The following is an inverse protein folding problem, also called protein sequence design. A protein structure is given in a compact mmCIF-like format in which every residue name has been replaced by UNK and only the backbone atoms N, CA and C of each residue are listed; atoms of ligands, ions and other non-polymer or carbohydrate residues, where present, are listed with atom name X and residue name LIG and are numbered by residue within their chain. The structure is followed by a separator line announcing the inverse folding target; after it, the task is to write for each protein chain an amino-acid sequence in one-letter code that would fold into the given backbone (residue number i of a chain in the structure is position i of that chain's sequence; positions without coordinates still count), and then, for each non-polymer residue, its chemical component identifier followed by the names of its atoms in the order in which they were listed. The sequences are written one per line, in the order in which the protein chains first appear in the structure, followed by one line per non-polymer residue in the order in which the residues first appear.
data_IF_067719330377
#
_entry.id   IF_067719330377
#
_cell.length_a   1.000
_cell.length_b   1.000
_cell.length_c   1.000
_cell.angle_alpha   90.00
_cell.angle_beta   90.00
_cell.angle_gamma   90.00
#
_symmetry.space_group_name_H-M   'P 1'
#
loop_
_entity.id
_entity.type
_entity.pdbx_description
1 polymer ?
#
# COMPACT_ATOMS: atom_id res chain seq x y z
N UNK A 1 1.57 -27.97 7.70
CA UNK A 1 1.55 -26.59 6.61
C UNK A 1 0.48 -25.60 7.65
N UNK A 2 0.46 -24.55 7.62
CA UNK A 2 -0.38 -23.33 7.97
C UNK A 2 -0.78 -22.81 7.13
N UNK A 3 -2.26 -23.43 7.25
CA UNK A 3 -3.15 -22.83 5.99
C UNK A 3 -2.97 -21.51 5.89
N UNK A 4 -2.92 -21.03 4.32
CA UNK A 4 -2.78 -19.38 4.12
C UNK A 4 -3.91 -18.60 4.57
N UNK A 5 -3.95 -17.44 5.83
CA UNK A 5 -5.61 -16.95 6.28
C UNK A 5 -5.65 -15.73 4.76
N UNK A 6 -6.98 -16.09 4.79
CA UNK A 6 -7.61 -15.27 3.55
C UNK A 6 -7.42 -13.68 3.95
N UNK A 7 -7.80 -12.76 3.29
CA UNK A 7 -7.87 -11.23 3.01
C UNK A 7 -8.77 -11.24 2.20
N UNK A 8 -9.52 -9.77 1.97
CA UNK A 8 -9.64 -8.57 1.31
C UNK A 8 -8.81 -8.07 1.21
N UNK A 9 -8.17 -7.35 -0.44
CA UNK A 9 -7.71 -5.88 -0.54
C UNK A 9 -9.18 -4.99 -0.97
N UNK A 10 -8.70 -4.67 -0.02
CA UNK A 10 -9.82 -3.34 0.31
C UNK A 10 -9.21 -1.58 -0.25
N UNK A 11 -9.82 -1.12 -0.88
CA UNK A 11 -9.54 0.47 -1.64
C UNK A 11 -9.89 0.93 -0.30
N UNK A 12 -9.22 2.25 -0.06
CA UNK A 12 -9.09 3.51 1.20
C UNK A 12 -10.02 3.87 0.44
N UNK A 13 -10.35 4.19 -0.62
CA UNK A 13 -11.67 4.95 -1.03
C UNK A 13 -12.92 3.79 -1.60
N UNK A 14 -13.81 4.36 -0.21
CA UNK A 14 -15.34 3.87 0.05
C UNK A 14 -15.21 1.96 0.64
N UNK A 15 -13.58 1.79 0.99
CA UNK A 15 -13.69 0.34 1.50
C UNK A 15 -14.70 -0.99 0.85
N UNK A 16 -14.01 -0.62 -0.48
CA UNK A 16 -14.51 -1.24 -1.49
C UNK A 16 -13.41 -2.43 -1.76
N UNK A 17 -13.97 -3.69 -2.05
CA UNK A 17 -13.16 -4.58 -1.93
C UNK A 17 -12.79 -5.12 -3.49
N UNK A 18 -11.34 -5.76 -3.68
CA UNK A 18 -11.03 -5.93 -4.93
C UNK A 18 -11.62 -7.82 -5.28
N UNK A 19 -12.21 -8.00 -6.47
CA UNK A 19 -12.52 -9.28 -6.77
C UNK A 19 -13.06 -9.65 -7.90
N UNK A 20 -12.09 -10.94 -8.09
CA UNK A 20 -12.31 -11.45 -9.41
C UNK A 20 -13.53 -11.09 -10.16
N UNK A 21 -13.37 -10.77 -11.86
CA UNK A 21 -14.74 -10.59 -12.22
C UNK A 21 -15.16 -11.98 -13.16
N UNK A 22 -16.15 -12.56 -13.44
CA UNK A 22 -15.85 -14.46 -14.41
C UNK A 22 -16.45 -13.47 -15.62
N UNK A 23 -16.96 -11.91 -15.45
CA UNK A 23 -17.64 -11.65 -16.96
C UNK A 23 -16.95 -10.53 -17.18
N UNK A 24 -15.59 -10.60 -17.75
CA UNK A 24 -14.64 -10.11 -18.03
C UNK A 24 -14.70 -9.35 -19.26
N UNK A 25 -15.07 -7.84 -18.84
CA UNK A 25 -14.86 -6.76 -20.37
C UNK A 25 -14.54 -5.14 -19.42
N UNK A 26 -13.41 -4.73 -19.61
CA UNK A 26 -11.98 -5.82 -20.08
C UNK A 26 -11.06 -5.95 -18.92
N UNK A 27 -11.47 -5.60 -17.72
CA UNK A 27 -10.67 -5.86 -16.71
C UNK A 27 -11.16 -7.30 -15.77
N UNK A 28 -10.47 -7.84 -15.42
CA UNK A 28 -10.98 -9.34 -14.95
C UNK A 28 -10.93 -9.66 -13.42
N UNK A 29 -10.80 -8.41 -13.04
CA UNK A 29 -11.34 -7.67 -11.67
C UNK A 29 -11.31 -6.43 -11.25
N UNK A 30 -12.49 -6.42 -10.40
CA UNK A 30 -13.62 -5.18 -10.09
C UNK A 30 -13.35 -5.17 -8.63
N UNK A 31 -13.35 -3.31 -8.06
CA UNK A 31 -13.98 -3.00 -7.25
C UNK A 31 -15.49 -2.79 -6.49
N UNK A 32 -15.97 -3.91 -5.93
CA UNK A 32 -17.19 -3.86 -5.01
C UNK A 32 -17.35 -3.93 -4.02
N UNK A 33 -18.70 -4.31 -3.16
CA UNK A 33 -18.91 -4.18 -1.58
C UNK A 33 -18.76 -5.73 -0.96
N UNK A 34 -18.02 -5.18 0.38
CA UNK A 34 -18.06 -6.30 0.74
C UNK A 34 -18.97 -7.40 0.89
N UNK A 35 -19.08 -8.67 0.75
CA UNK A 35 -20.05 -9.58 0.60
C UNK A 35 -21.40 -9.67 -0.44
N UNK A 36 -20.81 -8.86 -1.78
CA UNK A 36 -21.41 -9.07 -3.02
C UNK A 36 -20.95 -10.43 -3.73
N UNK A 37 -20.02 -10.70 -3.19
CA UNK A 37 -19.76 -11.70 -3.33
C UNK A 37 -18.62 -12.55 -2.52
N UNK A 38 -18.50 -14.39 -2.00
CA UNK A 38 -17.56 -14.45 -1.31
C UNK A 38 -16.13 -14.93 -1.80
N UNK A 39 -16.19 -16.30 -2.73
CA UNK A 39 -15.23 -16.60 -2.58
C UNK A 39 -14.13 -15.98 -3.67
N UNK A 40 -14.68 -15.17 -4.68
CA UNK A 40 -14.48 -14.00 -5.80
C UNK A 40 -13.56 -13.23 -5.27
N UNK A 41 -13.84 -12.55 -3.60
CA UNK A 41 -13.62 -11.64 -3.32
C UNK A 41 -12.25 -11.79 -1.66
N UNK A 42 -11.58 -12.90 -1.80
CA UNK A 42 -10.87 -13.39 -0.86
C UNK A 42 -9.77 -14.02 -1.80
N UNK A 43 -8.77 -13.52 -1.07
CA UNK A 43 -7.26 -13.52 -1.26
C UNK A 43 -6.70 -14.18 -0.62
N UNK A 44 -5.62 -15.04 -0.78
CA UNK A 44 -4.34 -15.66 -0.28
C UNK A 44 -2.81 -14.64 -1.02
N UNK A 45 -2.25 -14.53 -0.02
CA UNK A 45 -0.72 -14.18 -0.35
C UNK A 45 0.66 -15.15 0.14
N UNK A 46 1.07 -15.25 -1.31
CA UNK A 46 2.38 -16.23 -1.34
C UNK A 46 3.54 -15.19 -1.12
N UNK A 47 4.39 -15.16 0.17
CA UNK A 47 5.80 -14.22 -0.08
C UNK A 47 6.73 -14.85 -0.87
N UNK A 48 7.53 -14.20 -1.68
CA UNK A 48 8.91 -14.13 -2.23
C UNK A 48 9.84 -14.21 -1.68
N UNK A 49 11.36 -14.55 -1.49
CA UNK A 49 12.56 -14.54 -0.90
C UNK A 49 12.56 -13.08 -0.49
N UNK A 50 12.01 -11.81 -1.83
CA UNK A 50 12.17 -10.46 -1.43
C UNK A 50 11.11 -9.52 -0.37
N UNK A 51 11.77 -9.04 0.33
CA UNK A 51 10.57 -8.52 1.66
C UNK A 51 9.98 -7.70 0.86
N UNK A 52 8.72 -7.44 0.92
CA UNK A 52 7.35 -6.85 0.65
C UNK A 52 6.62 -7.64 -0.77
N UNK A 53 7.71 -8.24 -1.28
CA UNK A 53 7.12 -8.72 -2.36
C UNK A 53 6.48 -9.83 -2.46
N UNK A 54 5.04 -9.90 -2.93
CA UNK A 54 3.87 -11.05 -2.98
C UNK A 54 3.18 -10.95 -3.99
N UNK A 55 2.94 -12.85 -3.82
CA UNK A 55 1.86 -13.21 -5.41
C UNK A 55 0.11 -12.99 -4.39
N UNK A 56 -0.61 -12.78 -4.99
CA UNK A 56 -1.76 -12.83 -4.85
C UNK A 56 -2.74 -13.88 -5.36
N UNK A 57 -3.29 -15.04 -4.65
CA UNK A 57 -4.02 -15.98 -5.58
C UNK A 57 -5.73 -15.81 -4.77
N UNK A 58 -5.73 -15.92 -5.98
CA UNK A 58 -7.56 -16.03 -5.88
C UNK A 58 -8.04 -17.56 -5.12
N UNK A 59 -9.06 -16.97 -4.52
CA UNK A 59 -9.69 -18.50 -4.14
C UNK A 59 -10.85 -18.95 -4.95
N UNK A 60 -11.12 -17.82 -5.32
CA UNK A 60 -12.37 -18.25 -6.58
C UNK A 60 -11.54 -19.54 -7.65
N UNK A 61 -11.03 -19.59 -7.87
CA UNK A 61 -10.16 -20.01 -9.67
C UNK A 61 -8.79 -20.12 -9.44
N UNK A 62 -7.91 -20.03 -8.15
CA UNK A 62 -6.43 -20.68 -7.65
C UNK A 62 -5.86 -19.99 -8.67
N UNK A 63 -5.74 -18.39 -9.28
CA UNK A 63 -5.52 -17.94 -10.45
C UNK A 63 -4.61 -16.62 -9.28
N UNK A 64 -3.73 -15.96 -10.27
CA UNK A 64 -3.15 -15.12 -9.30
C UNK A 64 -3.48 -13.43 -10.30
N UNK A 65 -3.61 -12.75 -8.98
CA UNK A 65 -3.82 -11.33 -9.55
C UNK A 65 -2.34 -10.87 -10.46
N UNK A 66 -2.66 -10.26 -11.72
CA UNK A 66 -2.29 -10.74 -13.37
C UNK A 66 -1.95 -9.35 -13.62
N UNK A 67 -1.49 -8.52 -14.01
CA UNK A 67 -0.85 -7.55 -14.92
C UNK A 67 -0.65 -7.58 -16.43
N UNK A 68 -1.63 -7.25 -17.20
CA UNK A 68 -1.93 -7.74 -18.04
C UNK A 68 -0.59 -7.10 -19.45
N UNK A 69 0.58 -6.52 -19.08
CA UNK A 69 1.82 -5.14 -18.84
C UNK A 69 1.82 -3.82 -18.70
N UNK A 70 2.05 -3.18 -18.99
CA UNK A 70 1.88 -1.77 -18.35
C UNK A 70 3.51 -0.45 -18.45
N UNK A 71 3.16 0.63 -18.82
CA UNK A 71 4.32 1.56 -18.51
C UNK A 71 3.23 2.91 -18.20
N UNK A 72 2.79 3.32 -18.43
CA UNK A 72 1.60 3.96 -17.49
C UNK A 72 0.11 3.78 -17.19
N UNK A 73 -0.42 2.82 -17.62
CA UNK A 73 -1.58 2.42 -18.05
C UNK A 73 -2.07 1.00 -18.07
N UNK A 74 -2.25 0.13 -17.72
CA UNK A 74 -2.61 -1.37 -18.30
C UNK A 74 -3.63 -1.95 -17.64
N UNK A 75 -4.68 -3.21 -18.24
CA UNK A 75 -5.86 -3.73 -17.72
C UNK A 75 -5.31 -4.58 -16.37
N UNK A 76 -6.07 -5.23 -15.33
CA UNK A 76 -5.73 -6.33 -14.31
C UNK A 76 -6.87 -7.43 -14.21
N UNK A 77 -6.21 -8.34 -14.41
CA UNK A 77 -6.87 -9.95 -14.16
C UNK A 77 -6.51 -11.14 -13.55
N UNK A 78 -7.04 -12.22 -13.77
CA UNK A 78 -6.41 -12.74 -13.26
C UNK A 78 -5.97 -14.09 -14.08
N UNK A 79 -4.78 -14.78 -13.43
CA UNK A 79 -4.04 -15.58 -14.61
C UNK A 79 -2.62 -16.36 -13.78
N UNK A 80 -1.49 -16.35 -14.56
CA UNK A 80 -0.15 -16.99 -14.48
C UNK A 80 0.19 -16.50 -13.09
N UNK A 81 1.03 -16.78 -12.38
CA UNK A 81 1.63 -16.39 -10.90
C UNK A 81 2.42 -14.84 -11.04
N UNK A 82 2.15 -13.65 -10.91
CA UNK A 82 3.30 -12.56 -11.09
C UNK A 82 3.01 -11.91 -9.11
N UNK A 83 4.41 -11.58 -9.87
CA UNK A 83 4.89 -10.59 -8.36
C UNK A 83 4.81 -9.39 -8.02
N UNK A 84 3.88 -9.18 -7.11
CA UNK A 84 3.97 -7.57 -6.46
C UNK A 84 4.79 -7.02 -5.38
N UNK A 85 5.29 -6.28 -5.53
CA UNK A 85 5.87 -5.22 -4.78
C UNK A 85 4.69 -4.54 -3.56
N UNK A 86 4.84 -4.31 -2.51
CA UNK A 86 4.42 -3.61 -1.55
C UNK A 86 4.99 -2.39 -1.23
N UNK A 87 4.35 -1.08 -1.53
CA UNK A 87 4.75 -0.10 -0.80
C UNK A 87 3.64 1.14 -0.01
N UNK A 88 4.95 1.58 0.84
CA UNK A 88 4.16 2.53 1.79
C UNK A 88 4.84 3.64 1.60
N UNK A 89 5.53 4.00 0.43
CA UNK A 89 6.09 5.17 0.02
C UNK A 89 4.65 6.28 -0.37
N UNK A 90 4.55 7.28 0.14
CA UNK A 90 3.72 8.41 -0.24
C UNK A 90 2.12 8.18 0.06
N UNK A 91 2.19 7.12 1.11
CA UNK A 91 0.94 6.75 1.73
C UNK A 91 0.35 7.36 2.65
N UNK A 92 -0.56 8.46 3.10
CA UNK A 92 -0.99 8.70 4.02
C UNK A 92 -1.63 8.35 4.65
N UNK A 93 -2.84 7.12 4.51
CA UNK A 93 -3.50 6.11 5.83
C UNK A 93 -2.79 5.01 6.00
N UNK A 94 -2.68 5.21 7.77
CA UNK A 94 -1.86 3.99 8.24
C UNK A 94 -2.04 2.80 7.71
N UNK A 95 -0.88 1.94 7.71
CA UNK A 95 -1.53 0.47 7.58
C UNK A 95 -1.88 -0.18 6.27
N UNK A 96 -1.79 1.10 4.96
CA UNK A 96 -2.20 0.74 3.87
C UNK A 96 -0.57 1.11 3.08
N UNK A 97 -1.01 0.20 1.76
CA UNK A 97 -0.09 0.53 0.86
C UNK A 97 -0.25 0.30 -0.80
N UNK A 98 0.55 0.65 -1.22
CA UNK A 98 0.05 0.38 -3.14
C UNK A 98 0.82 -1.01 -3.82
N UNK A 99 0.63 -1.22 -4.41
CA UNK A 99 0.67 -2.24 -5.33
C UNK A 99 1.16 -2.32 -6.41
N UNK A 100 2.53 -2.57 -6.61
CA UNK A 100 2.90 -2.53 -8.34
C UNK A 100 3.30 -4.12 -9.02
N UNK A 101 3.41 -4.24 -10.11
CA UNK A 101 3.87 -5.47 -9.86
C UNK A 101 5.66 -5.27 -10.38
N UNK A 102 6.06 -6.31 -10.37
CA UNK A 102 7.89 -6.21 -10.28
C UNK A 102 8.22 -6.10 -11.47
N UNK A 103 7.17 -6.76 -12.81
CA UNK A 103 7.93 -6.23 -13.60
C UNK A 103 7.39 -5.33 -14.57
N UNK A 104 6.65 -4.32 -13.78
CA UNK A 104 6.24 -3.02 -14.43
C UNK A 104 5.91 -1.94 -13.26
N UNK A 105 7.37 -1.49 -12.96
CA UNK A 105 7.64 -0.95 -12.23
C UNK A 105 6.52 0.87 -12.28
N UNK A 106 6.43 1.31 -11.46
CA UNK A 106 5.95 2.83 -11.99
C UNK A 106 4.88 2.71 -11.99
N UNK A 107 3.93 1.77 -12.54
CA UNK A 107 2.23 1.19 -12.13
C UNK A 107 1.90 0.97 -11.01
N UNK A 108 0.31 1.24 -10.31
CA UNK A 108 0.04 0.76 -9.16
C UNK A 108 -1.45 0.04 -9.49
N UNK A 109 -1.94 -0.69 -9.05
CA UNK A 109 -3.31 -1.19 -8.99
C UNK A 109 -4.18 0.02 -8.39
N UNK A 110 -5.32 0.30 -9.18
CA UNK A 110 -6.03 1.41 -8.92
C UNK A 110 -7.47 1.33 -9.36
N UNK A 111 -8.23 1.39 -8.17
CA UNK A 111 -9.61 1.59 -8.11
C UNK A 111 -10.26 2.56 -8.61
N UNK A 112 -10.67 2.86 -10.15
CA UNK A 112 -10.76 3.33 -10.92
C UNK A 112 -11.53 4.94 -10.56
N UNK A 113 -10.75 5.85 -10.30
CA UNK A 113 -11.16 7.33 -9.72
C UNK A 113 -12.00 7.25 -8.19
N UNK A 114 -11.50 6.36 -7.68
CA UNK A 114 -12.46 5.65 -6.54
C UNK A 114 -13.97 5.81 -6.13
N UNK A 115 -14.13 5.48 -7.32
CA UNK A 115 -16.05 5.70 -7.18
C UNK A 115 -16.26 5.10 -6.44
N UNK A 116 -17.59 5.24 -5.59
CA UNK A 116 -18.67 4.65 -4.86
C UNK A 116 -18.97 3.67 -5.93
N UNK A 117 -19.58 2.53 -5.82
CA UNK A 117 -20.75 1.83 -6.43
C UNK A 117 -21.72 1.43 -5.33
N UNK A 118 -23.04 1.18 -6.21
CA UNK A 118 -23.95 1.03 -5.01
C UNK A 118 -23.99 -0.72 -5.21
N UNK A 119 -24.86 -1.48 -4.08
CA UNK A 119 -24.97 -2.53 -3.55
C UNK A 119 -25.44 -3.49 -4.99
N UNK A 120 -24.48 -4.80 -5.58
CA UNK A 120 -24.66 -5.70 -6.93
C UNK A 120 -23.93 -4.65 -7.83
N UNK A 121 -23.39 -3.54 -7.73
CA UNK A 121 -22.47 -2.95 -8.96
C UNK A 121 -21.31 -2.86 -8.52
N UNK A 122 -20.46 -3.46 -9.36
CA UNK A 122 -18.74 -3.21 -9.43
C UNK A 122 -18.08 -2.23 -10.47
N UNK A 123 -16.90 -1.74 -9.76
CA UNK A 123 -16.19 -1.01 -10.75
C UNK A 123 -15.03 -1.22 -11.14
N UNK A 124 -14.28 -0.74 -12.39
CA UNK A 124 -13.18 -1.67 -12.81
C UNK A 124 -12.07 -1.27 -12.12
N UNK A 125 -11.29 -2.19 -11.47
CA UNK A 125 -10.21 -2.33 -11.63
C UNK A 125 -8.64 -2.10 -12.57
N UNK A 126 -8.16 -1.16 -12.65
CA UNK A 126 -7.11 -1.10 -13.95
C UNK A 126 -5.77 -1.03 -12.94
N UNK A 127 -4.60 -0.56 -13.81
CA UNK A 127 -3.49 0.03 -13.06
C UNK A 127 -3.26 1.31 -14.11
N UNK A 128 -2.64 2.26 -13.10
CA UNK A 128 -2.28 3.68 -13.56
C UNK A 128 -1.10 4.07 -12.67
N UNK A 129 -0.24 4.99 -13.37
CA UNK A 129 0.84 5.52 -12.95
C UNK A 129 0.93 6.51 -11.45
N UNK A 130 1.38 6.93 -10.65
CA UNK A 130 1.02 7.66 -9.58
C UNK A 130 0.71 9.15 -10.23
N UNK A 131 -0.23 10.22 -9.69
CA UNK A 131 -0.72 11.44 -10.11
C UNK A 131 -1.38 11.51 -8.78
N UNK A 132 -0.54 12.89 -8.38
CA UNK A 132 -0.86 13.32 -6.90
C UNK A 132 -1.65 14.87 -7.84
N UNK A 133 -3.72 14.16 -7.12
CA UNK A 133 -4.04 14.16 -6.10
C UNK A 133 -4.69 12.98 -5.88
N UNK A 134 -4.69 12.17 -6.79
CA UNK A 134 -5.21 10.73 -6.50
C UNK A 134 -4.82 9.66 -5.90
N UNK A 135 -3.81 10.09 -5.26
CA UNK A 135 -3.48 8.61 -4.26
C UNK A 135 -4.39 8.14 -3.66
N UNK A 136 -5.49 8.32 -2.93
CA UNK A 136 -6.47 7.42 -2.80
C UNK A 136 -7.14 6.53 -3.56
N UNK A 137 -7.31 6.34 -4.95
CA UNK A 137 -7.76 5.73 -5.17
C UNK A 137 -6.44 4.65 -6.27
N UNK A 138 -5.16 4.14 -5.48
CA UNK A 138 -4.14 3.46 -6.05
C UNK A 138 -3.70 2.70 -4.38
N UNK A 139 -4.50 3.37 -3.39
CA UNK A 139 -3.81 3.10 -2.10
C UNK A 139 -5.08 1.54 -1.49
N UNK A 140 -4.15 0.62 -0.97
CA UNK A 140 -5.42 -0.81 -0.35
C UNK A 140 -4.75 -1.14 0.69
N UNK A 141 -5.56 -1.36 1.71
CA UNK A 141 -5.83 -2.25 3.09
C UNK A 141 -5.31 -3.85 2.58
N UNK A 142 -4.73 -4.52 3.22
CA UNK A 142 -4.60 -6.29 3.65
C UNK A 142 -6.00 -6.25 4.73
N UNK A 143 -7.39 -6.79 4.52
CA UNK A 143 -7.74 -6.96 5.43
C UNK A 143 -8.44 -8.68 5.80
N UNK A 144 -8.04 -9.19 7.14
CA UNK A 144 -8.22 -10.35 7.29
C UNK A 144 -9.96 -10.57 6.74
N UNK A 145 -10.05 -12.03 6.44
CA UNK A 145 -11.23 -12.65 5.94
C UNK A 145 -12.33 -12.85 6.96
N UNK A 146 -11.31 -13.17 8.27
CA UNK A 146 -11.88 -13.79 9.63
C UNK A 146 -13.15 -12.46 10.03
N UNK A 147 -13.35 -11.44 9.43
CA UNK A 147 -14.32 -10.50 10.54
C UNK A 147 -13.62 -9.97 11.13
N UNK A 148 -12.60 -9.48 11.66
CA UNK A 148 -11.26 -8.47 12.14
C UNK A 148 -11.76 -6.99 12.31
N UNK A 149 -12.40 -6.84 11.28
CA UNK A 149 -12.14 -5.39 10.90
C UNK A 149 -13.78 -4.86 10.72
N UNK A 150 -14.04 -3.90 11.08
CA UNK A 150 -15.22 -2.39 10.38
C UNK A 150 -16.14 -2.60 11.80
N UNK A 151 -17.34 -1.60 11.72
CA UNK A 151 -18.32 -1.88 13.12
C UNK A 151 -19.13 -2.98 12.45
N UNK A 152 -19.82 -3.83 13.56
CA UNK A 152 -20.74 -4.95 13.63
C UNK A 152 -21.98 -3.95 12.91
N UNK A 153 -22.59 -3.82 11.93
CA UNK A 153 -23.42 -2.85 11.41
C UNK A 153 -24.83 -3.66 12.16
N UNK A 154 -25.49 -2.86 12.45
CA UNK A 154 -26.39 -3.22 13.81
C UNK A 154 -27.11 -4.45 12.98
N UNK A 155 -27.58 -4.61 14.18
CA UNK A 155 -28.85 -5.90 13.77
C UNK A 155 -29.39 -5.69 13.58
N UNK A 156 -30.33 -6.62 12.19
CA UNK A 156 -31.83 -6.77 12.12
C UNK A 156 -31.58 -7.92 11.14
N UNK A 157 -32.36 -9.43 12.26
CA UNK A 157 -33.07 -9.01 13.80
C UNK A 157 -32.79 -10.69 13.61
N UNK A 158 -33.41 -10.92 14.74
CA UNK A 158 -34.06 -12.43 15.46
C UNK A 158 -33.36 -13.32 15.45
N UNK A 159 -32.66 -13.73 16.64
CA UNK A 159 -32.62 -14.87 17.25
C UNK A 159 -32.00 -14.65 18.94
N UNK A 160 -33.20 -14.76 19.42
CA UNK A 160 -33.27 -15.45 21.26
C UNK A 160 -31.95 -14.60 21.88
N UNK A 161 -32.45 -13.55 22.85
CA UNK A 161 -31.96 -13.43 24.18
C UNK A 161 -32.36 -13.88 24.85
N UNK A 162 -31.80 -15.42 26.00
CA UNK A 162 -32.15 -15.40 27.54
C UNK A 162 -31.12 -16.12 27.58
N UNK A 163 -29.84 -15.72 27.82
CA UNK A 163 -28.50 -16.07 28.08
C UNK A 163 -27.47 -15.51 28.39
N UNK A 164 -27.40 -14.25 27.54
CA UNK A 164 -25.73 -13.81 27.48
C UNK A 164 -25.78 -12.23 28.46
N UNK A 165 -26.55 -12.03 29.18
CA UNK A 165 -26.13 -10.35 29.83
C UNK A 165 -25.48 -10.79 31.34
N UNK A 166 -25.49 -11.69 31.55
CA UNK A 166 -24.41 -11.90 32.79
C UNK A 166 -22.90 -12.12 32.56
N UNK A 167 -22.41 -12.57 31.30
CA UNK A 167 -20.92 -12.58 30.91
C UNK A 167 -20.19 -11.45 30.07
N UNK A 168 -21.26 -10.68 30.15
CA UNK A 168 -20.23 -9.32 29.43
C UNK A 168 -20.31 -8.51 30.49
N UNK A 169 -20.97 -8.34 31.86
CA UNK A 169 -20.57 -7.51 32.78
C UNK A 169 -19.19 -7.99 33.15
N UNK A 170 -18.94 -8.72 33.33
CA UNK A 170 -17.82 -9.53 34.07
C UNK A 170 -16.19 -9.17 33.24
N UNK A 171 -16.62 -9.80 31.90
CA UNK A 171 -15.35 -8.73 30.39
C UNK A 171 -15.29 -7.72 30.32
N UNK A 172 -16.68 -6.65 31.02
CA UNK A 172 -16.58 -5.11 31.02
C UNK A 172 -15.63 -4.91 32.14
N UNK A 173 -15.45 -5.78 33.65
CA UNK A 173 -14.25 -5.22 34.33
C UNK A 173 -13.43 -5.94 34.45
N UNK A 174 -13.37 -6.87 33.52
CA UNK A 174 -11.60 -7.77 33.19
C UNK A 174 -10.95 -6.73 32.50
N UNK A 175 -11.59 -5.76 31.64
CA UNK A 175 -11.18 -4.84 30.73
C UNK A 175 -10.48 -3.74 31.51
N UNK A 176 -11.63 -3.07 32.50
CA UNK A 176 -11.15 -1.83 33.43
C UNK A 176 -9.89 -2.00 34.19
N UNK A 177 -9.86 -3.17 34.68
CA UNK A 177 -8.73 -4.15 35.69
C UNK A 177 -7.77 -4.08 34.88
N UNK A 178 -7.72 -4.11 33.59
CA UNK A 178 -6.20 -4.37 32.88
C UNK A 178 -6.00 -3.40 32.37
N UNK A 179 -6.98 -2.00 32.54
CA UNK A 179 -6.52 -0.60 31.71
C UNK A 179 -5.30 0.31 32.84
N UNK A 180 -6.44 -0.06 33.72
CA UNK A 180 -5.63 0.24 35.23
C UNK A 180 -4.45 -0.18 35.34
N UNK A 181 -4.12 -1.61 34.94
CA UNK A 181 -3.00 -2.19 35.43
C UNK A 181 -1.60 -1.75 34.36
N UNK A 182 -2.02 -1.24 33.09
CA UNK A 182 -1.06 -0.60 32.16
C UNK A 182 -1.15 0.80 32.73
N UNK A 183 -1.63 1.22 32.71
CA UNK A 183 -1.38 2.20 33.42
C UNK A 183 -0.27 2.87 34.43
N UNK A 184 -0.88 1.86 35.36
CA UNK A 184 0.28 1.72 36.61
C UNK A 184 1.54 1.42 36.12
N UNK A 185 2.00 0.63 35.51
CA UNK A 185 2.96 0.03 34.27
C UNK A 185 3.77 1.45 33.80
N UNK A 186 2.37 2.22 32.99
CA UNK A 186 3.77 3.11 31.95
C UNK A 186 4.11 4.24 33.15
N UNK A 187 3.08 4.60 34.11
CA UNK A 187 3.64 5.51 35.12
C UNK A 187 5.02 5.08 35.55
N UNK A 188 5.59 3.81 36.24
CA UNK A 188 6.64 3.09 36.51
C UNK A 188 7.59 3.44 35.68
N UNK A 189 7.28 3.03 34.08
CA UNK A 189 8.35 3.04 33.28
C UNK A 189 9.13 4.13 32.89
N UNK A 190 7.71 5.38 32.95
CA UNK A 190 7.78 7.06 33.06
C UNK A 190 8.89 7.75 34.15
N UNK A 191 8.88 6.94 35.60
CA UNK A 191 9.62 7.16 37.06
C UNK A 191 11.27 6.28 36.57
N UNK A 192 11.09 5.37 36.04
CA UNK A 192 12.42 4.46 35.79
C UNK A 192 13.07 5.29 34.70
N UNK A 193 12.39 5.86 33.86
CA UNK A 193 13.12 6.40 32.45
C UNK A 193 13.65 8.23 33.06
N UNK A 194 12.79 8.74 33.83
CA UNK A 194 13.88 10.01 34.71
C UNK A 194 15.04 9.65 35.50
N UNK A 195 14.93 9.00 36.22
CA UNK A 195 15.87 8.51 37.04
C UNK A 195 17.48 8.08 36.02
N UNK A 196 17.18 7.41 34.70
CA UNK A 196 17.94 6.90 34.12
C UNK A 196 18.76 8.12 33.28
N UNK A 197 17.89 9.42 33.17
CA UNK A 197 18.58 10.59 32.26
C UNK A 197 18.41 11.20 33.47
N UNK A 198 18.50 11.48 34.21
CA UNK A 198 19.24 12.60 35.79
C UNK A 198 20.89 11.61 36.04
N UNK A 199 20.53 10.48 35.78
CA UNK A 199 22.17 9.86 36.25
C UNK A 199 22.97 9.83 34.90
N UNK A 200 22.31 10.01 33.42
CA UNK A 200 23.55 10.44 32.24
C UNK A 200 23.94 11.97 32.35
N UNK A 201 23.49 12.92 33.05
CA UNK A 201 23.49 14.13 33.15
C UNK A 201 24.97 14.49 33.93
N UNK A 202 25.03 13.80 35.20
CA UNK A 202 25.95 13.73 36.13
C UNK A 202 27.24 13.55 35.69
N UNK A 203 27.28 12.63 34.65
CA UNK A 203 28.96 11.93 33.83
C UNK A 203 29.59 13.08 32.70
N UNK A 204 28.97 13.76 32.64
CA UNK A 204 29.83 14.77 31.50
C UNK A 204 30.32 16.03 31.82
N UNK A 205 31.01 16.19 33.15
CA UNK A 205 31.97 17.51 33.55
C UNK A 205 33.51 16.86 33.70
N UNK A 206 33.92 16.81 32.27
CA UNK A 206 36.02 16.86 32.71
C UNK A 206 35.98 17.55 31.62
N UNK A 207 36.88 18.35 31.39
CA UNK A 207 37.08 19.21 30.39
C UNK A 207 38.57 18.63 29.87
N UNK A 208 38.61 18.34 28.72
CA UNK A 208 39.81 17.72 28.07
C UNK A 208 40.19 19.08 26.92
N UNK A 209 41.76 19.40 27.14
CA UNK A 209 42.22 20.46 26.62
C UNK A 209 42.84 20.14 25.41
N UNK A 210 42.70 21.68 24.53
CA UNK A 210 43.42 21.99 23.12
C UNK A 210 43.60 20.81 22.46
N UNK A 211 43.60 20.87 20.57
CA UNK A 211 44.53 20.93 19.41
C UNK A 211 45.67 20.96 19.41
N UNK A 212 46.04 20.25 18.49
CA UNK A 212 46.20 21.63 17.49
C UNK A 212 46.21 20.67 15.79
N UNK A 213 45.99 21.24 14.82
CA UNK A 213 45.19 21.51 13.43
C UNK A 213 46.31 20.75 12.41
N UNK A 214 45.83 20.28 11.04
CA UNK A 214 46.28 19.73 10.22
C UNK A 214 46.02 20.72 9.33
N UNK A 215 47.17 20.68 8.52
CA UNK A 215 47.41 21.85 7.19
C UNK A 215 47.15 21.82 6.09
N UNK A 216 46.92 23.15 5.34
CA UNK A 216 46.88 23.98 3.68
C UNK A 216 46.84 22.93 3.35
N UNK A 217 45.70 23.35 2.03
CA UNK A 217 45.52 23.49 0.70
C UNK A 217 46.46 22.48 -0.42
N UNK A 218 46.18 21.83 -1.29
CA UNK A 218 47.10 21.51 -2.28
C UNK A 218 46.18 21.69 -3.41
N UNK A 219 46.69 22.57 -4.09
CA UNK A 219 45.98 22.36 -5.46
C UNK A 219 47.09 22.07 -6.36
N UNK A 220 46.52 21.13 -7.65
CA UNK A 220 47.41 20.97 -8.74
C UNK A 220 46.23 20.81 -9.85
N UNK A 221 47.11 21.33 -11.33
CA UNK A 221 46.10 22.00 -12.31
C UNK A 221 46.18 20.68 -13.19
N UNK A 222 45.15 20.94 -14.59
CA UNK A 222 44.91 20.18 -15.13
C UNK A 222 46.22 20.25 -16.54
N UNK A 223 46.26 19.17 -17.05
CA UNK A 223 46.62 18.77 -18.31
C UNK A 223 45.64 17.16 -19.36
N UNK A 224 45.24 17.78 -20.34
CA UNK A 224 45.31 17.02 -21.63
C UNK A 224 45.79 15.79 -22.06
N UNK A 225 44.57 15.36 -22.79
CA UNK A 225 45.06 14.41 -23.87
C UNK A 225 44.95 12.37 -23.29
N UNK A 226 44.53 11.52 -23.90
CA UNK A 226 44.62 11.42 -25.78
C UNK A 226 43.24 10.49 -25.60
N UNK A 227 42.59 10.97 -27.20
CA UNK A 227 41.58 9.70 -27.51
C UNK A 227 42.31 9.08 -28.20
N UNK A 228 41.86 7.66 -27.83
CA UNK A 228 42.32 6.41 -29.36
C UNK A 228 41.47 5.67 -29.80
N UNK A 229 41.46 5.63 -30.87
CA UNK A 229 40.32 5.43 -32.08
C UNK A 229 39.74 3.50 -31.90
N UNK A 230 38.85 3.59 -32.02
CA UNK A 230 37.85 2.29 -32.72
C UNK A 230 37.13 2.13 -33.45
N UNK A 231 36.92 2.15 -34.65
CA UNK A 231 36.23 2.29 -35.92
C UNK A 231 34.98 0.72 -35.47
N UNK A 232 33.79 0.53 -36.55
CA UNK A 232 32.66 -0.23 -36.68
C UNK A 232 31.78 -0.85 -35.40
N UNK A 233 30.74 -0.98 -35.69
CA UNK A 233 29.99 -1.26 -36.68
C UNK A 233 28.94 -0.08 -36.48
N UNK A 234 27.93 -0.06 -37.86
CA UNK A 234 26.68 0.38 -38.35
C UNK A 234 25.47 0.53 -37.24
N UNK A 235 25.47 1.03 -36.64
CA UNK A 235 24.27 1.10 -36.29
C UNK A 235 22.52 2.61 -37.03
N UNK A 236 21.90 1.89 -37.68
CA UNK A 236 21.13 2.75 -38.68
C UNK A 236 20.33 3.59 -37.72
N UNK A 237 20.35 5.09 -37.61
CA UNK A 237 19.50 6.14 -37.02
C UNK A 237 18.10 5.99 -37.48
N UNK A 238 17.47 5.50 -37.18
CA UNK A 238 15.62 5.94 -37.01
C UNK A 238 15.43 7.09 -36.54
N UNK A 239 15.45 8.23 -36.91
CA UNK A 239 15.25 9.68 -36.53
C UNK A 239 13.75 9.63 -37.06
N UNK A 240 13.13 10.08 -35.59
CA UNK A 240 11.84 9.75 -35.12
C UNK A 240 11.24 10.74 -35.53
N UNK A 241 10.54 11.79 -36.11
CA UNK A 241 9.86 13.03 -36.36
C UNK A 241 9.65 13.85 -34.46
N UNK A 242 9.86 15.40 -34.99
CA UNK A 242 9.77 16.03 -32.89
C UNK A 242 7.95 15.65 -33.21
N UNK A 243 7.77 15.46 -31.81
CA UNK A 243 6.25 15.71 -31.23
C UNK A 243 5.50 16.81 -31.50
N UNK A 244 4.44 16.92 -32.39
CA UNK A 244 3.64 17.69 -32.89
C UNK A 244 3.21 18.26 -31.43
N UNK A 245 2.71 19.50 -31.43
CA UNK A 245 1.92 20.32 -30.19
C UNK A 245 0.75 20.38 -30.28
N UNK A 246 0.02 19.39 -29.06
CA UNK A 246 -1.19 19.26 -29.09
C UNK A 246 -2.07 20.37 -28.84
N UNK A 247 -2.62 21.54 -29.10
CA UNK A 247 -3.31 22.34 -28.30
C UNK A 247 -4.37 21.69 -27.52
N UNK A 248 -4.30 21.95 -26.62
CA UNK A 248 -5.38 22.27 -25.43
C UNK A 248 -6.31 23.02 -25.58
N UNK A 249 -7.58 22.47 -26.13
CA UNK A 249 -9.08 23.24 -26.43
C UNK A 249 -8.96 23.48 -24.54
N UNK A 250 -9.23 24.59 -24.55
CA UNK A 250 -10.03 24.55 -23.28
C UNK A 250 -11.32 24.37 -23.09
N UNK A 251 -11.99 23.83 -22.69
CA UNK A 251 -13.63 23.62 -22.46
C UNK A 251 -13.95 24.13 -21.34
N UNK A 252 -14.44 25.70 -21.39
CA UNK A 252 -14.75 26.34 -20.29
C UNK A 252 -16.39 25.84 -19.70
N UNK A 253 -16.59 25.48 -18.65
CA UNK A 253 -18.08 24.71 -17.81
C UNK A 253 -17.96 26.53 -17.34
N UNK A 254 -19.39 27.16 -18.07
CA UNK A 254 -19.94 28.38 -17.25
C UNK A 254 -21.06 27.48 -16.38
N UNK A 255 -20.80 28.22 -15.00
CA UNK A 255 -22.05 27.47 -13.77
C UNK A 255 -23.37 28.62 -14.20
N UNK A 256 -24.01 28.61 -14.63
CA UNK A 256 -25.49 29.75 -14.56
C UNK A 256 -25.86 29.57 -12.93
N UNK A 257 -25.80 31.17 -12.15
CA UNK A 257 -26.06 31.63 -11.08
C UNK A 257 -27.84 30.89 -11.03
#
# INVERSE_FOLDING_TARGET
MSEATPFYLASIAHGHVLARSPNGQPSGVVAQNRGDQDAPQKWVAESADEENVIALRCLSNNEYLHANGGTNWSTVGTGEKQWWRLSNNNVTAPGACHLSPVDHPGVFLNHFQGIRVAKGQSMKVHMWQWEQPNEFCLTWYFVPADGSFGPQSGISGAVQEEDSKTDMAAKFKELEDKIARQAEKLEDQKAKLKQHTENRKEQKKEPTKALPPPQAKITVPATNGVTDKVKKDECKHVVLPPPRKIRRKVVGIVYAQ
#
